data_IF_994526926025
#
_entry.id   IF_994526926025
#
_cell.length_a   1.000
_cell.length_b   1.000
_cell.length_c   1.000
_cell.angle_alpha   90.00
_cell.angle_beta   90.00
_cell.angle_gamma   90.00
#
_symmetry.space_group_name_H-M   'P 1'
#
loop_
_entity.id
_entity.type
_entity.pdbx_description
1 polymer ?
#
# COMPACT_ATOMS: atom_id res chain seq x y z
N UNK A 1 33.28 10.67 -81.03
CA UNK A 1 33.68 9.75 -80.01
C UNK A 1 34.98 10.55 -79.31
N UNK A 2 34.85 11.31 -78.14
CA UNK A 2 34.22 10.52 -76.77
C UNK A 2 33.26 11.22 -75.87
N UNK A 3 32.26 11.65 -76.02
CA UNK A 3 31.19 11.90 -75.41
C UNK A 3 31.84 11.23 -73.45
N UNK A 4 32.69 12.07 -71.95
CA UNK A 4 32.45 11.75 -71.22
C UNK A 4 31.12 11.80 -70.48
N UNK A 5 30.51 10.43 -69.99
CA UNK A 5 29.40 10.10 -69.36
C UNK A 5 29.20 11.12 -68.08
N UNK A 6 28.21 11.94 -68.27
CA UNK A 6 28.40 12.99 -67.10
C UNK A 6 28.10 12.40 -65.53
N UNK A 7 29.17 12.75 -64.73
CA UNK A 7 29.52 11.99 -63.22
C UNK A 7 28.67 12.73 -62.26
N UNK A 8 27.25 12.42 -62.29
CA UNK A 8 26.35 13.66 -61.78
C UNK A 8 26.06 12.54 -60.76
N UNK A 9 26.55 13.19 -59.36
CA UNK A 9 26.21 12.52 -58.03
C UNK A 9 24.83 11.92 -58.10
N UNK A 10 25.19 10.14 -57.31
CA UNK A 10 23.50 9.41 -57.45
C UNK A 10 22.74 10.42 -56.62
N UNK A 11 21.88 10.78 -57.51
CA UNK A 11 20.42 11.57 -56.55
C UNK A 11 19.96 10.84 -55.32
N UNK A 12 20.49 11.82 -54.45
CA UNK A 12 20.21 11.34 -52.89
C UNK A 12 18.64 10.54 -52.63
N UNK A 13 19.09 9.46 -52.51
CA UNK A 13 17.18 8.57 -52.14
C UNK A 13 16.86 9.76 -51.15
N UNK A 14 15.55 10.05 -51.17
CA UNK A 14 14.71 10.54 -50.54
C UNK A 14 14.79 9.79 -49.34
N UNK A 15 15.65 9.75 -47.89
CA UNK A 15 15.75 8.85 -47.10
C UNK A 15 14.97 9.05 -46.38
N UNK A 16 13.75 7.47 -46.09
CA UNK A 16 12.61 7.26 -45.74
C UNK A 16 13.02 8.27 -43.79
N UNK A 17 11.87 8.57 -43.95
CA UNK A 17 12.36 8.87 -42.90
C UNK A 17 12.02 8.40 -41.61
N UNK A 18 13.59 8.08 -40.74
CA UNK A 18 13.91 7.19 -40.10
C UNK A 18 12.75 6.87 -38.96
N UNK A 19 12.01 5.70 -38.43
CA UNK A 19 11.05 5.48 -38.14
C UNK A 19 11.64 5.87 -36.68
N UNK A 20 10.70 6.75 -35.83
CA UNK A 20 10.39 7.75 -35.13
C UNK A 20 10.69 6.43 -33.86
N UNK A 21 11.76 6.67 -33.05
CA UNK A 21 12.37 5.48 -31.83
C UNK A 21 11.16 6.24 -30.90
N UNK A 22 10.10 5.58 -30.97
CA UNK A 22 9.28 5.41 -29.66
C UNK A 22 10.25 5.69 -28.54
N UNK A 23 9.74 6.80 -27.72
CA UNK A 23 10.56 7.01 -26.60
C UNK A 23 9.94 5.30 -25.77
N UNK A 24 11.09 4.50 -25.76
CA UNK A 24 10.89 3.52 -23.98
C UNK A 24 10.59 3.90 -23.33
N UNK A 25 10.93 5.73 -22.53
CA UNK A 25 10.93 5.67 -20.98
C UNK A 25 10.16 6.77 -20.78
N UNK A 26 8.87 7.36 -21.75
CA UNK A 26 7.98 7.60 -21.13
C UNK A 26 6.28 6.72 -21.20
N UNK A 27 6.60 6.12 -19.70
CA UNK A 27 5.27 5.68 -19.44
C UNK A 27 4.15 6.84 -19.81
N UNK A 28 3.09 6.11 -20.52
CA UNK A 28 1.49 6.99 -20.90
C UNK A 28 0.96 7.52 -19.68
N UNK A 29 0.91 8.81 -19.20
CA UNK A 29 -1.01 9.05 -18.59
C UNK A 29 -1.68 7.54 -18.18
N UNK A 30 -1.84 6.96 -19.26
CA UNK A 30 -2.60 6.09 -19.09
C UNK A 30 -2.05 4.50 -18.59
N UNK A 31 -0.72 4.04 -18.69
CA UNK A 31 0.09 2.91 -18.09
C UNK A 31 0.54 3.45 -16.69
N UNK A 32 0.56 5.10 -15.85
CA UNK A 32 0.47 5.30 -14.56
C UNK A 32 -0.69 4.98 -14.00
N UNK A 33 -1.77 5.21 -14.81
CA UNK A 33 -3.16 4.61 -14.17
C UNK A 33 -3.58 3.43 -14.58
N UNK A 34 -3.12 3.04 -14.96
CA UNK A 34 -3.21 0.91 -15.01
C UNK A 34 -2.48 0.53 -14.15
N UNK A 35 -0.81 1.37 -13.56
CA UNK A 35 -0.21 0.82 -12.24
C UNK A 35 -1.10 1.20 -11.19
N UNK A 36 -2.11 2.27 -11.11
CA UNK A 36 -2.80 2.29 -10.20
C UNK A 36 -3.85 1.29 -9.64
N UNK A 37 -4.68 1.33 -10.74
CA UNK A 37 -5.48 0.19 -10.55
C UNK A 37 -5.36 -1.14 -10.04
N UNK A 38 -4.34 -1.21 -10.89
CA UNK A 38 -3.28 -2.81 -9.77
C UNK A 38 -3.02 -2.42 -8.71
N UNK A 39 -2.56 -1.79 -8.36
CA UNK A 39 -1.96 -1.20 -6.73
C UNK A 39 -2.93 -1.39 -5.62
N UNK A 40 -4.12 -0.73 -6.40
CA UNK A 40 -5.36 -0.53 -5.30
C UNK A 40 -5.78 -2.05 -5.26
N UNK A 41 -5.90 -2.75 -6.24
CA UNK A 41 -6.00 -4.11 -6.43
C UNK A 41 -5.50 -5.04 -5.74
N UNK A 42 -4.17 -5.38 -5.20
CA UNK A 42 -2.98 -6.03 -4.42
C UNK A 42 -3.30 -5.40 -3.01
N UNK A 43 -3.61 -4.20 -3.50
CA UNK A 43 -3.29 -3.76 -1.59
C UNK A 43 -4.84 -3.90 -0.74
N UNK A 44 -5.61 -3.87 -1.58
CA UNK A 44 -6.90 -4.84 -0.99
C UNK A 44 -7.14 -5.62 -1.09
N UNK A 45 -6.55 -6.81 -1.80
CA UNK A 45 -6.44 -8.18 -1.13
C UNK A 45 -5.59 -8.30 0.08
N UNK A 46 -4.44 -7.58 0.09
CA UNK A 46 -4.04 -7.58 1.34
C UNK A 46 -4.43 -7.37 2.57
N UNK A 47 -5.02 -6.39 2.14
CA UNK A 47 -6.09 -6.24 3.83
C UNK A 47 -7.37 -6.74 3.89
N UNK A 48 -7.89 -7.29 2.57
CA UNK A 48 -8.88 -8.59 3.14
C UNK A 48 -8.33 -9.71 3.74
N UNK A 49 -7.05 -10.30 3.31
CA UNK A 49 -5.93 -11.22 3.96
C UNK A 49 -5.93 -10.79 5.19
N UNK A 50 -5.34 -9.71 5.65
CA UNK A 50 -5.00 -9.10 7.25
C UNK A 50 -5.94 -8.78 7.81
N UNK A 51 -7.32 -8.44 7.35
CA UNK A 51 -8.94 -8.28 8.14
C UNK A 51 -9.33 -9.85 8.29
N UNK A 52 -9.03 -10.57 7.43
CA UNK A 52 -9.77 -12.28 7.58
C UNK A 52 -9.07 -12.71 9.08
N UNK A 53 -7.72 -12.49 9.14
CA UNK A 53 -6.63 -13.08 10.09
C UNK A 53 -7.49 -12.42 11.17
N UNK A 54 -6.83 -11.05 11.18
CA UNK A 54 -7.63 -10.55 12.47
C UNK A 54 -8.98 -10.84 12.62
N UNK A 55 -10.24 -11.65 12.20
CA UNK A 55 -11.23 -11.58 12.45
C UNK A 55 -10.98 -13.12 12.95
N UNK A 56 -10.06 -14.12 12.97
CA UNK A 56 -10.09 -15.14 13.19
C UNK A 56 -9.47 -15.21 14.95
N UNK A 57 -8.23 -14.01 14.91
CA UNK A 57 -7.69 -13.75 16.13
C UNK A 57 -8.72 -12.43 17.19
N UNK A 58 -10.26 -12.28 16.43
CA UNK A 58 -10.70 -11.71 17.28
C UNK A 58 -10.90 -11.64 18.47
N UNK A 59 -10.99 -12.80 19.36
CA UNK A 59 -11.58 -12.90 20.43
C UNK A 59 -10.10 -12.96 21.53
N UNK A 60 -8.89 -12.93 20.95
CA UNK A 60 -7.56 -13.02 21.63
C UNK A 60 -7.44 -10.84 21.97
N UNK A 61 -7.65 -10.69 20.54
CA UNK A 61 -7.82 -9.17 20.76
C UNK A 61 -8.79 -8.50 21.75
N UNK A 62 -10.19 -9.04 21.42
CA UNK A 62 -11.31 -8.46 22.46
C UNK A 62 -11.05 -8.76 23.72
N UNK A 63 -10.42 -9.86 24.26
CA UNK A 63 -9.61 -10.09 25.54
C UNK A 63 -8.40 -9.01 25.50
N UNK A 64 -7.95 -8.98 25.01
CA UNK A 64 -6.22 -7.55 25.25
C UNK A 64 -6.93 -6.84 25.80
N UNK A 65 -8.10 -6.20 24.69
CA UNK A 65 -8.62 -4.62 24.72
C UNK A 65 -9.45 -4.75 26.34
N UNK A 66 -10.01 -6.21 26.77
CA UNK A 66 -10.96 -5.98 27.73
C UNK A 66 -10.14 -5.75 29.28
N UNK A 67 -8.74 -6.17 29.13
CA UNK A 67 -8.10 -6.26 30.08
C UNK A 67 -7.50 -5.02 30.69
N UNK A 68 -6.93 -4.03 30.26
CA UNK A 68 -7.16 -2.49 31.13
C UNK A 68 -8.37 -1.90 31.25
N UNK A 69 -9.32 -2.29 30.09
CA UNK A 69 -10.88 -1.30 30.82
C UNK A 69 -11.27 -2.48 32.18
N UNK A 70 -11.53 -3.36 32.26
CA UNK A 70 -11.71 -4.02 33.93
C UNK A 70 -10.22 -3.89 35.02
N UNK A 71 -9.25 -3.63 34.75
CA UNK A 71 -8.26 -2.89 35.56
C UNK A 71 -8.56 -1.42 36.17
N UNK A 72 -9.01 -0.70 35.20
CA UNK A 72 -9.62 0.47 35.67
C UNK A 72 -10.90 0.59 36.40
N UNK A 73 -12.29 -0.18 35.98
CA UNK A 73 -13.18 -0.73 36.73
C UNK A 73 -13.26 -1.20 38.13
N UNK A 74 -11.50 -2.27 38.39
CA UNK A 74 -11.25 -2.76 39.28
C UNK A 74 -10.93 -1.64 40.36
N UNK A 75 -10.41 -0.56 40.10
CA UNK A 75 -9.71 0.19 40.85
C UNK A 75 -10.28 1.29 41.13
N UNK A 76 -11.98 1.82 40.44
CA UNK A 76 -12.75 2.36 40.44
C UNK A 76 -14.18 2.14 41.19
N UNK A 77 -13.65 0.71 42.01
CA UNK A 77 -14.54 0.69 43.21
C UNK A 77 -16.28 0.23 42.28
N UNK A 78 -16.03 -0.01 41.36
CA UNK A 78 -17.67 -0.52 40.49
C UNK A 78 -17.44 -1.43 39.82
N UNK A 79 -18.42 -2.71 40.07
CA UNK A 79 -18.29 -3.40 39.61
C UNK A 79 -19.45 -3.44 38.40
N UNK A 80 -19.31 -2.59 37.72
CA UNK A 80 -20.57 -2.54 36.19
C UNK A 80 -19.49 -3.35 35.33
N UNK A 81 -19.80 -4.74 35.56
CA UNK A 81 -19.52 -5.90 34.37
C UNK A 81 -20.27 -5.19 33.08
N UNK A 82 -19.44 -5.41 31.91
CA UNK A 82 -19.68 -4.73 30.77
C UNK A 82 -21.56 -4.57 30.49
N UNK A 83 -22.32 -3.81 30.59
CA UNK A 83 -23.89 -3.67 30.51
C UNK A 83 -23.80 -3.46 29.36
N UNK A 84 -23.99 -4.77 28.60
CA UNK A 84 -24.53 -5.24 27.10
C UNK A 84 -25.70 -4.72 26.43
N UNK A 85 -25.75 -3.21 26.71
CA UNK A 85 -26.60 -1.78 26.03
C UNK A 85 -27.68 -2.80 24.85
N UNK A 86 -26.67 -3.38 24.09
CA UNK A 86 -27.39 -4.45 23.03
C UNK A 86 -26.57 -4.94 22.53
N UNK A 87 -27.19 -6.24 22.28
CA UNK A 87 -26.26 -7.54 21.05
C UNK A 87 -25.70 -6.34 19.62
N UNK A 88 -26.45 -5.53 19.27
CA UNK A 88 -26.06 -4.94 18.47
C UNK A 88 -24.80 -4.08 18.84
N UNK A 89 -25.08 -3.46 19.64
CA UNK A 89 -23.31 -2.77 20.42
C UNK A 89 -22.48 -3.21 20.20
N UNK A 90 -22.65 -4.88 20.50
CA UNK A 90 -21.46 -5.67 20.80
C UNK A 90 -20.79 -6.08 19.41
N UNK A 91 -21.98 -6.11 18.46
CA UNK A 91 -21.45 -6.41 16.93
C UNK A 91 -20.93 -5.49 16.22
N UNK A 92 -21.36 -4.27 16.39
CA UNK A 92 -20.44 -2.82 16.16
C UNK A 92 -19.09 -3.15 16.44
N UNK A 93 -18.55 -2.98 18.07
CA UNK A 93 -17.16 -3.03 18.22
C UNK A 93 -16.79 -3.94 17.81
N UNK A 94 -16.84 -5.25 17.84
CA UNK A 94 -16.25 -6.37 17.11
C UNK A 94 -16.07 -5.96 15.29
N UNK A 95 -16.99 -5.54 14.59
CA UNK A 95 -16.33 -4.81 13.12
C UNK A 95 -15.79 -3.80 13.21
N UNK A 96 -15.92 -2.51 14.10
CA UNK A 96 -14.97 -1.87 14.02
C UNK A 96 -13.10 -2.18 15.05
N UNK A 97 -12.69 -3.32 15.91
CA UNK A 97 -11.86 -3.34 16.08
C UNK A 97 -11.27 -4.56 14.83
N UNK A 98 -12.03 -5.60 14.05
CA UNK A 98 -11.50 -6.01 13.06
C UNK A 98 -11.24 -5.58 11.92
N UNK A 99 -11.79 -4.02 11.85
CA UNK A 99 -11.63 -3.09 10.50
C UNK A 99 -10.41 -2.17 10.78
N UNK A 100 -10.32 -1.58 11.87
CA UNK A 100 -9.11 -0.62 12.51
C UNK A 100 -7.87 -1.71 12.34
N UNK A 101 -8.48 -2.51 13.50
CA UNK A 101 -7.11 -3.65 13.12
C UNK A 101 -6.88 -3.88 11.68
N UNK A 102 -7.74 -4.46 11.06
CA UNK A 102 -6.63 -5.21 9.59
C UNK A 102 -6.29 -3.47 9.40
N UNK A 103 -6.67 -2.35 9.35
CA UNK A 103 -6.55 -1.78 8.58
C UNK A 103 -4.99 -1.51 9.27
N UNK A 104 -4.69 -1.32 10.60
CA UNK A 104 -3.55 -1.62 10.68
C UNK A 104 -2.49 -2.04 10.93
N UNK A 105 -2.99 -3.66 10.81
CA UNK A 105 -1.88 -4.30 10.29
C UNK A 105 -1.44 -4.45 8.78
N UNK A 106 -2.44 -3.74 7.96
CA UNK A 106 -2.38 -3.47 6.81
C UNK A 106 -1.58 -2.53 6.26
N UNK A 107 -1.02 -1.63 6.92
CA UNK A 107 -0.56 0.04 6.75
C UNK A 107 0.25 -0.35 6.31
N UNK A 108 1.47 -1.12 6.89
CA UNK A 108 3.08 -0.97 6.52
C UNK A 108 3.09 -1.49 4.97
N UNK A 109 2.09 -2.50 4.52
CA UNK A 109 2.05 -3.26 3.48
C UNK A 109 1.08 -2.28 1.86
N UNK A 110 0.33 -1.53 2.88
CA UNK A 110 -0.30 -0.14 1.62
C UNK A 110 0.70 0.92 1.21
N UNK A 111 1.35 1.35 2.19
CA UNK A 111 2.46 1.99 2.43
C UNK A 111 3.36 1.37 1.30
N UNK A 112 3.67 0.09 1.29
CA UNK A 112 4.63 -0.31 0.55
C UNK A 112 4.33 -0.44 -0.80
N UNK A 113 2.99 -0.58 -1.05
CA UNK A 113 2.30 -0.83 -2.45
C UNK A 113 2.10 0.70 -3.26
N UNK A 114 1.74 1.61 -2.60
CA UNK A 114 1.80 2.88 -2.68
C UNK A 114 2.81 3.54 -3.10
N UNK A 115 4.34 3.45 -2.22
CA UNK A 115 6.03 3.80 -2.46
C UNK A 115 6.06 3.04 -4.23
N UNK A 116 5.49 1.93 -3.89
CA UNK A 116 5.99 1.14 -5.36
C UNK A 116 5.15 2.15 -6.78
N UNK A 117 4.09 2.40 -6.13
CA UNK A 117 3.48 3.25 -7.52
C UNK A 117 4.07 4.57 -7.46
N UNK A 118 4.54 5.03 -6.49
CA UNK A 118 5.36 7.06 -6.85
C UNK A 118 6.51 6.32 -7.07
N UNK A 119 7.18 5.21 -7.25
CA UNK A 119 8.51 4.84 -7.43
C UNK A 119 8.90 5.24 -8.83
N UNK A 120 8.43 5.34 -10.22
CA UNK A 120 8.47 5.28 -11.83
C UNK A 120 8.72 6.95 -11.62
N UNK A 121 8.08 7.41 -10.82
CA UNK A 121 7.87 8.64 -10.86
C UNK A 121 9.51 9.58 -10.16
N UNK A 122 9.98 8.58 -9.69
CA UNK A 122 11.52 8.63 -8.58
C UNK A 122 12.86 7.91 -8.86
N UNK A 123 13.85 8.93 -8.94
CA UNK A 123 15.24 8.03 -9.57
C UNK A 123 15.56 6.98 -8.83
N UNK A 124 15.99 6.03 -9.66
CA UNK A 124 15.81 4.80 -9.45
C UNK A 124 16.89 4.53 -8.26
N UNK A 125 18.03 5.26 -7.21
CA UNK A 125 18.14 5.30 -6.40
C UNK A 125 17.84 4.92 -5.45
N UNK A 126 16.62 6.46 -5.25
CA UNK A 126 15.39 6.32 -3.99
C UNK A 126 14.74 5.34 -4.04
N UNK A 127 14.05 4.68 -5.04
CA UNK A 127 13.02 3.21 -5.13
C UNK A 127 13.97 2.43 -4.31
N UNK A 128 14.94 2.33 -4.25
CA UNK A 128 15.80 1.14 -2.84
C UNK A 128 15.45 1.24 -1.87
N UNK A 129 14.90 2.93 -1.56
CA UNK A 129 14.95 3.55 -0.08
C UNK A 129 13.34 2.68 0.47
N UNK A 130 12.78 2.43 -0.72
CA UNK A 130 11.25 1.95 -0.23
C UNK A 130 11.56 0.68 0.55
N UNK A 131 12.02 -0.26 0.20
CA UNK A 131 12.39 -1.80 1.07
C UNK A 131 13.05 -1.62 2.41
N UNK A 132 13.33 -0.57 2.62
CA UNK A 132 14.03 -0.40 4.24
C UNK A 132 12.99 0.46 4.96
N UNK A 133 12.22 1.30 4.31
CA UNK A 133 11.20 2.03 5.09
C UNK A 133 10.11 1.54 5.18
N UNK A 134 9.70 -0.04 3.79
CA UNK A 134 8.74 -0.94 4.85
C UNK A 134 8.73 -1.30 5.64
N UNK A 135 10.50 -1.78 5.95
CA UNK A 135 10.66 -2.19 7.51
C UNK A 135 10.62 -1.72 8.30
N UNK A 136 10.97 0.13 8.40
CA UNK A 136 11.08 1.03 9.38
C UNK A 136 9.00 1.05 9.81
N UNK A 137 8.28 1.36 8.66
CA UNK A 137 6.93 1.29 8.91
C UNK A 137 6.49 0.05 10.19
N UNK A 138 7.07 -0.73 9.51
CA UNK A 138 6.39 -1.96 10.19
C UNK A 138 6.71 -1.95 12.19
N UNK A 139 7.80 -2.02 12.26
CA UNK A 139 8.50 -1.55 13.53
C UNK A 139 7.49 -0.55 13.70
N UNK A 140 7.79 1.01 13.23
CA UNK A 140 6.96 2.24 13.67
C UNK A 140 5.15 1.66 14.11
N UNK A 141 4.84 0.82 12.97
CA UNK A 141 3.47 0.23 13.58
C UNK A 141 3.59 -0.68 15.28
N UNK A 142 4.19 -1.15 15.02
CA UNK A 142 4.45 -2.26 15.90
C UNK A 142 4.52 -1.53 17.71
N UNK A 143 5.50 -0.98 17.16
CA UNK A 143 6.04 0.15 18.46
C UNK A 143 4.68 1.34 18.51
N UNK A 144 4.22 1.94 17.75
CA UNK A 144 2.92 2.60 18.04
C UNK A 144 1.97 1.80 18.44
N UNK A 145 1.53 0.49 18.37
CA UNK A 145 0.65 -0.17 18.72
C UNK A 145 0.66 -0.26 20.28
N UNK A 146 2.18 -0.77 20.46
CA UNK A 146 2.52 -0.71 22.11
C UNK A 146 2.36 0.17 22.81
N UNK A 147 2.76 1.38 22.19
CA UNK A 147 2.92 3.05 22.77
C UNK A 147 1.02 3.42 23.14
N UNK A 148 0.41 3.10 22.27
CA UNK A 148 -1.21 3.29 22.57
C UNK A 148 -2.16 2.27 22.87
N UNK A 149 -1.25 1.37 23.40
CA UNK A 149 -1.58 0.11 24.58
C UNK A 149 -1.57 0.56 25.96
N UNK A 150 -0.15 0.94 26.29
CA UNK A 150 1.04 0.94 27.83
C UNK A 150 0.78 2.62 28.11
N UNK A 151 0.36 3.35 27.29
CA UNK A 151 0.34 4.76 27.30
C UNK A 151 -0.99 5.42 27.07
#
# INVERSE_FOLDING_TARGET
MTDRPDNQPPESIPTEPEPEKKDANSMGFLDHLEELRWTIGKSLIVFAIIFVVMAVFLKDVAQILNWPLNRAFANAGEQTGLVTTSPMAVFSVYLQVCFLGGLFGSLPFVLYFLGRFVAPALNQREARVLLPACIISFILFMMGGLFAYFV
#
